data_IF_369382165122
#
_entry.id   IF_369382165122
#
_cell.length_a   1.000
_cell.length_b   1.000
_cell.length_c   1.000
_cell.angle_alpha   90.00
_cell.angle_beta   90.00
_cell.angle_gamma   90.00
#
_symmetry.space_group_name_H-M   'P 1'
#
loop_
_entity.id
_entity.type
_entity.pdbx_description
1 polymer ?
#
# COMPACT_ATOMS: atom_id res chain seq x y z
N UNK A 1 -19.17 7.96 -10.77
CA UNK A 1 -18.31 8.84 -11.38
C UNK A 1 -17.81 8.36 -12.65
N UNK A 2 -17.03 8.78 -13.70
CA UNK A 2 -16.32 7.84 -15.07
C UNK A 2 -15.13 8.15 -14.63
N UNK A 3 -14.23 6.71 -15.24
CA UNK A 3 -13.08 6.36 -15.08
C UNK A 3 -12.15 7.49 -15.20
N UNK A 4 -12.98 8.35 -16.55
CA UNK A 4 -12.07 9.22 -17.32
C UNK A 4 -11.80 10.54 -15.82
N UNK A 5 -12.74 10.79 -15.23
CA UNK A 5 -12.59 11.72 -14.15
C UNK A 5 -11.56 11.20 -13.18
N UNK A 6 -11.65 10.41 -12.93
CA UNK A 6 -10.48 9.70 -12.30
C UNK A 6 -8.92 9.74 -12.28
N UNK A 7 -8.72 9.27 -13.56
CA UNK A 7 -7.61 9.23 -14.08
C UNK A 7 -6.98 11.12 -14.27
N UNK A 8 -7.76 12.24 -14.73
CA UNK A 8 -7.68 12.83 -14.61
C UNK A 8 -7.32 13.35 -13.61
N UNK A 9 -7.85 12.72 -12.30
CA UNK A 9 -7.58 13.65 -11.02
C UNK A 9 -5.96 12.78 -10.05
N UNK A 10 -6.12 11.89 -10.97
CA UNK A 10 -4.50 10.70 -10.89
C UNK A 10 -3.11 11.54 -11.54
N UNK A 11 -3.75 12.00 -12.39
CA UNK A 11 -2.67 12.61 -13.22
C UNK A 11 -2.38 14.31 -12.74
N UNK A 12 -3.44 14.81 -12.18
CA UNK A 12 -3.18 15.82 -11.79
C UNK A 12 -2.88 16.06 -10.53
N UNK A 13 -3.55 15.35 -9.54
CA UNK A 13 -3.67 15.41 -7.95
C UNK A 13 -2.63 14.18 -7.06
N UNK A 14 -2.52 13.52 -8.08
CA UNK A 14 -1.90 12.31 -7.56
C UNK A 14 -2.60 11.19 -7.17
N UNK A 15 -3.99 11.24 -6.85
CA UNK A 15 -5.07 10.67 -5.90
C UNK A 15 -6.20 10.85 -6.38
N UNK A 16 -6.64 9.50 -6.09
CA UNK A 16 -8.83 9.96 -5.95
C UNK A 16 -9.20 8.89 -4.31
N UNK A 17 -10.36 9.39 -4.00
CA UNK A 17 -11.36 8.68 -3.41
C UNK A 17 -12.27 8.08 -3.83
N UNK A 18 -12.50 6.69 -4.49
CA UNK A 18 -13.65 5.50 -4.68
C UNK A 18 -14.38 5.38 -3.96
N UNK A 19 -15.66 5.89 -3.56
CA UNK A 19 -16.78 5.36 -2.70
C UNK A 19 -17.27 4.29 -2.66
N UNK A 20 -17.72 3.88 -1.51
CA UNK A 20 -18.34 2.47 -1.28
C UNK A 20 -18.01 1.31 -2.53
N UNK A 21 -17.03 1.03 -2.44
CA UNK A 21 -16.14 -0.09 -2.74
C UNK A 21 -16.60 -1.50 -2.61
N UNK A 22 -16.59 -1.23 -1.10
CA UNK A 22 -16.94 -2.82 0.07
C UNK A 22 -18.51 -1.81 0.66
N UNK A 23 -19.30 -2.58 0.22
CA UNK A 23 -21.09 -2.16 1.12
C UNK A 23 -20.93 -1.67 2.19
N UNK A 24 -21.61 -0.66 2.94
CA UNK A 24 -21.57 -0.91 4.11
C UNK A 24 -21.92 -1.38 5.31
N UNK A 25 -22.83 -2.64 5.14
CA UNK A 25 -23.17 -3.57 5.05
C UNK A 25 -22.35 -4.97 5.70
N UNK A 26 -21.47 -4.93 4.67
CA UNK A 26 -20.20 -5.96 4.70
C UNK A 26 -18.98 -5.42 5.12
N UNK A 27 -18.67 -3.88 5.09
CA UNK A 27 -17.03 -3.58 5.93
C UNK A 27 -17.01 -3.64 7.60
N UNK A 28 -18.28 -3.88 8.07
CA UNK A 28 -17.82 -4.69 9.48
C UNK A 28 -17.13 -6.12 9.51
N UNK A 29 -17.85 -6.30 8.36
CA UNK A 29 -17.16 -8.22 8.56
C UNK A 29 -16.24 -8.66 8.38
N UNK A 30 -15.63 -7.66 7.12
CA UNK A 30 -14.30 -7.15 6.29
C UNK A 30 -12.87 -6.76 7.83
N UNK A 31 -13.49 -6.24 8.46
CA UNK A 31 -12.79 -5.47 9.25
C UNK A 31 -12.35 -6.33 10.50
N UNK A 32 -13.49 -6.66 10.73
CA UNK A 32 -13.26 -7.82 12.40
C UNK A 32 -12.30 -8.62 11.61
N UNK A 33 -12.70 -9.72 10.54
CA UNK A 33 -11.13 -10.55 9.97
C UNK A 33 -10.14 -10.12 9.83
N UNK A 34 -9.77 -8.90 9.09
CA UNK A 34 -8.39 -8.42 9.17
C UNK A 34 -8.10 -8.04 10.60
N UNK A 35 -8.77 -7.67 11.69
CA UNK A 35 -7.50 -7.35 12.69
C UNK A 35 -7.64 -8.52 13.68
N UNK A 36 -8.55 -9.53 13.66
CA UNK A 36 -8.33 -10.92 14.08
C UNK A 36 -6.74 -11.71 13.01
N UNK A 37 -6.83 -11.75 12.28
CA UNK A 37 -5.80 -12.03 11.62
C UNK A 37 -4.29 -11.13 12.31
N UNK A 38 -4.73 -9.80 11.76
CA UNK A 38 -3.65 -9.18 12.44
C UNK A 38 -2.50 -9.61 14.22
N UNK A 39 -4.14 -9.89 15.01
CA UNK A 39 -3.86 -10.14 16.13
C UNK A 39 -3.24 -11.90 16.27
N UNK A 40 -3.69 -12.34 15.35
CA UNK A 40 -2.88 -14.18 15.45
C UNK A 40 -1.48 -13.86 15.37
N UNK A 41 -1.10 -12.86 13.96
CA UNK A 41 0.01 -12.98 14.17
C UNK A 41 0.98 -11.36 14.12
N UNK A 42 0.67 -11.20 15.11
CA UNK A 42 1.30 -9.88 16.15
C UNK A 42 2.82 -10.03 16.04
N UNK A 43 2.84 -11.74 16.85
CA UNK A 43 4.62 -11.65 17.52
C UNK A 43 5.29 -11.87 16.38
N UNK A 44 4.58 -12.23 15.18
CA UNK A 44 5.54 -13.00 13.79
C UNK A 44 5.59 -11.48 13.18
N UNK A 45 4.84 -10.26 13.11
CA UNK A 45 5.00 -9.03 12.35
C UNK A 45 5.99 -8.50 13.42
N UNK A 46 5.82 -8.04 14.07
CA UNK A 46 6.92 -7.41 15.28
C UNK A 46 8.45 -7.65 15.40
N UNK A 47 8.33 -9.07 15.01
CA UNK A 47 9.65 -9.89 15.21
C UNK A 47 9.80 -9.52 13.43
N UNK A 48 9.20 -9.63 12.92
CA UNK A 48 10.07 -8.73 11.03
C UNK A 48 10.06 -7.87 11.53
N UNK A 49 9.58 -6.66 12.21
CA UNK A 49 9.61 -5.25 11.98
C UNK A 49 10.93 -5.23 13.05
N UNK A 50 11.32 -5.63 14.34
CA UNK A 50 12.10 -5.35 14.93
C UNK A 50 13.58 -5.81 13.94
N UNK A 51 13.64 -7.26 13.15
CA UNK A 51 14.82 -7.74 12.25
C UNK A 51 14.63 -6.41 10.87
N UNK A 52 13.74 -5.72 10.49
CA UNK A 52 14.22 -4.78 9.66
C UNK A 52 14.67 -3.43 10.69
N UNK A 53 14.26 -2.72 11.73
CA UNK A 53 14.87 -2.17 12.62
C UNK A 53 16.69 -2.37 12.65
N UNK A 54 16.59 -3.56 13.04
CA UNK A 54 18.16 -3.85 13.39
C UNK A 54 19.18 -4.03 12.54
N UNK A 55 18.57 -4.19 11.13
CA UNK A 55 19.38 -3.80 9.94
C UNK A 55 19.43 -2.11 9.38
N UNK A 56 19.20 -1.16 10.36
CA UNK A 56 19.20 0.26 10.66
C UNK A 56 18.05 0.69 9.14
N UNK A 57 17.18 0.09 9.19
CA UNK A 57 16.11 0.92 8.04
C UNK A 57 14.77 1.62 9.24
N UNK A 58 14.14 1.93 8.55
CA UNK A 58 13.12 2.48 9.35
C UNK A 58 11.75 2.00 9.08
N UNK A 59 10.88 1.87 9.93
CA UNK A 59 9.87 1.19 9.80
C UNK A 59 8.89 1.88 10.35
N UNK A 60 7.55 1.76 10.06
CA UNK A 60 5.89 2.48 10.48
C UNK A 60 6.04 2.99 12.11
N UNK A 61 5.27 4.11 11.95
CA UNK A 61 5.55 4.92 13.55
C UNK A 61 4.96 3.53 14.55
N UNK A 62 5.60 4.67 15.58
CA UNK A 62 4.91 3.65 17.09
C UNK A 62 3.65 3.88 17.64
N UNK A 63 3.12 2.65 17.65
CA UNK A 63 1.34 2.54 17.83
C UNK A 63 0.46 2.11 16.79
N UNK A 64 1.53 1.67 15.74
CA UNK A 64 0.70 1.40 14.15
C UNK A 64 1.52 -0.08 14.15
N UNK A 65 0.61 -0.89 14.13
CA UNK A 65 0.46 -2.00 13.89
C UNK A 65 0.56 -2.72 12.33
N UNK A 66 0.96 -3.56 11.69
CA UNK A 66 0.87 -4.14 10.30
C UNK A 66 0.48 -5.35 10.11
N UNK A 67 0.29 -6.53 9.22
CA UNK A 67 0.66 -7.72 8.84
C UNK A 67 0.46 -7.56 7.05
N UNK A 68 1.94 -8.37 6.76
CA UNK A 68 2.09 -8.38 5.55
C UNK A 68 1.07 -9.54 4.81
N UNK A 69 0.93 -9.62 3.47
CA UNK A 69 0.31 -10.48 2.76
C UNK A 69 -1.16 -11.20 3.50
N UNK A 70 -1.89 -10.13 4.36
CA UNK A 70 -3.06 -10.56 5.20
C UNK A 70 -3.84 -11.42 4.11
N UNK A 71 -3.98 -11.52 2.79
CA UNK A 71 -4.53 -12.83 1.85
C UNK A 71 -4.46 -14.39 2.31
N UNK A 72 -2.94 -14.70 2.99
CA UNK A 72 -2.42 -16.09 3.66
C UNK A 72 -3.17 -15.83 4.43
N UNK A 73 -4.15 -15.41 5.27
CA UNK A 73 -4.61 -15.00 6.44
C UNK A 73 -6.37 -15.12 6.75
N UNK A 74 -7.07 -14.38 5.39
CA UNK A 74 -8.25 -14.01 5.52
C UNK A 74 -8.30 -13.95 3.84
N UNK A 75 -9.59 -14.32 3.05
CA UNK A 75 -9.94 -13.78 2.25
C UNK A 75 -11.71 -13.43 2.28
N UNK A 76 -11.71 -13.08 3.04
CA UNK A 76 -13.12 -12.09 3.07
C UNK A 76 -12.89 -11.13 2.36
N UNK A 77 -12.10 -10.01 2.09
CA UNK A 77 -12.22 -8.97 1.19
C UNK A 77 -11.90 -9.09 -0.44
N UNK A 78 -11.45 -11.09 0.00
CA UNK A 78 -11.28 -10.98 -2.19
C UNK A 78 -12.29 -10.74 -3.30
N UNK A 79 -13.21 -10.75 -2.85
CA UNK A 79 -14.49 -10.62 -3.74
C UNK A 79 -14.29 -8.72 -4.45
N UNK A 80 -13.93 -8.14 -3.66
CA UNK A 80 -13.93 -6.66 -3.80
C UNK A 80 -12.63 -6.08 -4.64
N UNK A 81 -11.47 -6.73 -4.64
CA UNK A 81 -10.47 -7.29 -5.39
C UNK A 81 -10.51 -7.36 -6.71
N UNK A 82 -11.28 -7.39 -7.38
CA UNK A 82 -11.50 -7.64 -8.46
C UNK A 82 -13.30 -7.19 -8.93
N UNK A 83 -13.64 -6.08 -7.97
CA UNK A 83 -14.79 -4.97 -8.13
C UNK A 83 -14.78 -4.18 -9.56
N UNK A 84 -15.66 -4.54 -10.54
CA UNK A 84 -15.67 -3.17 -11.00
C UNK A 84 -15.18 -1.46 -11.00
N UNK A 85 -15.85 -1.38 -9.51
CA UNK A 85 -15.41 -0.30 -9.46
C UNK A 85 -13.32 0.09 -9.41
N UNK A 86 -12.73 -0.51 -8.91
CA UNK A 86 -11.51 -1.18 -8.73
C UNK A 86 -10.75 -1.39 -10.61
N UNK A 87 -11.84 -2.40 -11.16
CA UNK A 87 -11.29 -2.76 -12.17
C UNK A 87 -10.78 -2.01 -13.33
N UNK A 88 -12.07 -1.00 -13.18
CA UNK A 88 -12.49 -0.41 -14.88
C UNK A 88 -11.25 0.33 -14.39
N UNK A 89 -10.67 1.38 -13.61
CA UNK A 89 -9.37 2.40 -13.06
C UNK A 89 -7.97 1.90 -13.64
N UNK A 90 -8.08 -0.03 -13.14
CA UNK A 90 -6.85 -0.54 -12.90
C UNK A 90 -6.78 -0.79 -14.65
N UNK A 91 -7.92 -1.60 -15.02
CA UNK A 91 -7.71 -1.86 -16.71
C UNK A 91 -7.03 -0.79 -17.18
N UNK A 92 -8.23 0.47 -17.44
CA UNK A 92 -7.95 1.69 -18.09
C UNK A 92 -6.30 1.99 -17.56
N UNK A 93 -5.51 1.82 -16.56
CA UNK A 93 -3.94 2.25 -16.20
C UNK A 93 -3.04 1.12 -17.04
N UNK A 94 -3.63 -0.04 -16.86
CA UNK A 94 -2.44 -1.30 -16.96
C UNK A 94 -2.77 -1.99 -18.09
N UNK A 95 -3.82 -1.89 -18.50
CA UNK A 95 -4.46 -3.13 -19.48
C UNK A 95 -5.18 -4.42 -18.81
N UNK A 96 -5.37 -5.42 -19.46
CA UNK A 96 -6.02 -6.61 -18.37
C UNK A 96 -5.40 -7.30 -18.04
N UNK A 97 -3.53 -7.36 -17.86
CA UNK A 97 -3.39 -8.22 -17.30
C UNK A 97 -2.64 -7.63 -16.17
N UNK A 98 -3.12 -6.33 -15.42
CA UNK A 98 -2.59 -5.95 -14.07
C UNK A 98 -2.00 -7.28 -12.70
N UNK A 99 -1.58 -6.71 -12.11
CA UNK A 99 -1.12 -7.64 -11.07
C UNK A 99 -0.92 -7.02 -9.44
N UNK A 100 -1.64 -7.73 -8.58
CA UNK A 100 -1.22 -7.53 -7.63
C UNK A 100 -0.09 -7.53 -6.68
N UNK A 101 0.57 -6.47 -6.32
CA UNK A 101 1.92 -6.85 -5.74
C UNK A 101 1.82 -6.55 -4.20
N UNK A 102 0.90 -6.18 -3.69
CA UNK A 102 1.36 -6.21 -2.30
C UNK A 102 -0.35 -6.31 -1.31
N UNK A 103 -0.73 -6.87 -0.03
CA UNK A 103 -1.61 -7.34 -0.01
C UNK A 103 -1.68 -7.37 1.77
N UNK A 104 -1.38 -5.83 2.01
CA UNK A 104 -1.11 -5.75 3.71
C UNK A 104 -2.49 -5.21 4.50
N UNK A 105 -2.40 -5.33 5.83
CA UNK A 105 -3.36 -4.55 6.73
C UNK A 105 -2.67 -3.69 7.56
N UNK A 106 -3.05 -2.54 8.00
CA UNK A 106 -2.34 -1.83 8.69
C UNK A 106 -3.46 -0.74 9.66
N UNK A 107 -3.16 -1.17 11.01
CA UNK A 107 -4.17 -0.43 11.91
C UNK A 107 -3.40 0.10 13.30
N UNK A 108 -3.93 1.85 12.96
CA UNK A 108 -3.59 2.64 13.69
C UNK A 108 -3.75 3.38 15.13
N UNK A 109 -3.38 2.04 15.99
CA UNK A 109 -4.54 2.22 17.81
C UNK A 109 -4.26 3.91 18.01
N UNK A 110 -5.08 4.42 18.93
CA UNK A 110 -5.35 5.42 20.01
C UNK A 110 -3.89 5.64 20.57
N UNK A 111 -3.57 7.54 19.54
CA UNK A 111 -2.28 7.90 20.57
C UNK A 111 -1.24 7.36 19.57
N UNK A 112 -1.19 6.92 18.73
CA UNK A 112 0.20 6.32 17.77
C UNK A 112 0.64 7.81 17.15
N UNK A 113 2.00 7.53 17.17
CA UNK A 113 2.78 8.69 16.46
C UNK A 113 2.91 9.26 15.08
N UNK A 114 2.96 10.10 14.61
CA UNK A 114 3.01 10.33 12.89
C UNK A 114 4.61 10.26 12.75
N UNK A 115 3.61 9.16 11.14
CA UNK A 115 5.20 9.16 10.75
C UNK A 115 5.43 9.86 9.68
N UNK A 116 6.72 9.39 9.33
CA UNK A 116 7.56 9.85 8.12
C UNK A 116 7.12 10.04 6.93
N UNK A 117 7.55 10.85 6.02
CA UNK A 117 6.99 10.88 4.46
C UNK A 117 7.64 10.11 3.55
N UNK A 118 6.82 9.24 3.53
CA UNK A 118 7.19 8.76 1.96
C UNK A 118 6.42 8.13 1.05
N UNK A 119 7.06 7.69 -0.30
CA UNK A 119 6.52 7.34 -1.47
C UNK A 119 6.34 5.33 -1.37
N UNK A 120 5.37 4.70 -1.98
CA UNK A 120 4.99 3.68 -1.90
C UNK A 120 5.71 2.56 -3.81
N UNK A 121 6.90 3.96 -3.80
CA UNK A 121 7.22 2.90 -5.38
C UNK A 121 8.15 1.87 -5.14
N UNK A 122 8.03 1.07 -5.91
CA UNK A 122 8.33 -0.92 -5.35
C UNK A 122 9.70 -0.57 -5.36
N UNK A 123 10.91 0.44 -5.76
CA UNK A 123 12.40 0.66 -5.18
C UNK A 123 12.98 1.15 -4.85
N UNK A 124 12.13 1.78 -4.21
CA UNK A 124 12.32 3.12 -3.71
C UNK A 124 13.37 3.22 -2.51
N UNK A 125 13.58 1.94 -1.75
CA UNK A 125 14.05 1.07 -0.74
C UNK A 125 15.38 0.11 -1.27
N UNK A 126 15.26 0.30 -2.54
CA UNK A 126 16.54 -0.46 -2.59
C UNK A 126 18.19 0.44 -3.55
N UNK A 127 19.22 -0.65 -3.78
CA UNK A 127 20.01 -0.12 -4.55
C UNK A 127 19.90 -0.80 -6.33
N UNK A 128 19.06 -1.53 -6.24
CA UNK A 128 18.48 -1.48 -8.11
C UNK A 128 17.28 -0.20 -8.33
N UNK A 129 16.87 0.48 -7.12
CA UNK A 129 16.04 1.42 -8.07
C UNK A 129 16.80 2.22 -8.87
N UNK A 130 17.04 2.03 -10.00
CA UNK A 130 17.73 2.82 -11.00
C UNK A 130 16.88 3.92 -11.78
N UNK A 131 15.58 3.93 -11.70
CA UNK A 131 14.56 5.04 -12.66
C UNK A 131 14.94 6.45 -11.88
N UNK A 132 16.02 7.66 -12.44
CA UNK A 132 16.34 9.00 -12.31
C UNK A 132 14.56 9.70 -12.23
N UNK A 133 14.58 10.65 -11.58
CA UNK A 133 13.56 11.75 -11.48
C UNK A 133 14.51 12.78 -12.83
N UNK A 134 13.50 13.20 -14.01
CA UNK A 134 11.75 13.32 -14.13
C UNK A 134 11.35 11.72 -14.35
N UNK A 135 10.28 11.71 -13.32
CA UNK A 135 9.71 10.18 -13.81
C UNK A 135 9.03 10.56 -14.78
N UNK A 136 8.43 9.68 -15.84
CA UNK A 136 7.67 9.30 -17.26
C UNK A 136 6.12 9.90 -15.96
N UNK A 137 5.64 10.15 -17.23
CA UNK A 137 4.18 10.83 -16.61
C UNK A 137 3.32 9.70 -16.98
N UNK A 138 3.25 8.49 -17.33
CA UNK A 138 2.74 7.38 -17.08
C UNK A 138 3.11 6.83 -15.43
N UNK A 139 1.80 6.51 -14.84
CA UNK A 139 1.25 5.97 -13.75
C UNK A 139 1.88 4.68 -13.86
N UNK A 140 3.06 4.13 -12.88
CA UNK A 140 3.87 3.20 -13.25
C UNK A 140 3.39 1.83 -11.96
N UNK A 141 2.78 2.64 -11.03
CA UNK A 141 2.52 1.55 -10.09
C UNK A 141 1.28 2.21 -8.87
N UNK A 142 0.40 1.56 -9.11
CA UNK A 142 -0.92 2.50 -8.02
C UNK A 142 -1.28 1.59 -7.03
N UNK A 143 -0.94 2.38 -5.79
CA UNK A 143 -0.83 2.19 -4.07
C UNK A 143 -2.68 2.27 -3.82
N UNK A 144 -3.01 1.71 -3.17
CA UNK A 144 -4.76 2.20 -2.61
C UNK A 144 -4.63 1.48 -1.28
N UNK A 145 -5.49 2.57 -0.51
CA UNK A 145 -6.07 2.30 1.07
C UNK A 145 -7.46 2.10 0.94
N UNK A 146 -7.67 0.89 1.47
CA UNK A 146 -8.88 0.30 1.51
C UNK A 146 -9.56 0.89 3.00
N UNK A 147 -10.86 1.77 3.06
CA UNK A 147 -11.01 2.38 4.55
C UNK A 147 -11.79 1.49 5.27
N UNK A 148 -11.08 0.64 6.15
CA UNK A 148 -12.14 -0.65 6.89
C UNK A 148 -12.81 0.34 7.66
N UNK A 149 -12.42 1.54 8.38
CA UNK A 149 -13.15 2.23 9.39
C UNK A 149 -13.35 3.79 8.36
N UNK A 150 -14.21 4.30 8.79
CA UNK A 150 -14.37 6.02 7.83
C UNK A 150 -12.82 6.60 8.29
N UNK A 151 -12.15 7.49 6.97
CA UNK A 151 -11.02 8.02 7.73
C UNK A 151 -11.44 9.58 7.67
N UNK A 152 -10.89 10.39 8.99
CA UNK A 152 -11.26 11.40 9.33
C UNK A 152 -10.08 12.52 9.97
N UNK A 153 -10.26 13.36 10.16
CA UNK A 153 -9.08 13.95 11.00
C UNK A 153 -8.32 13.98 12.41
N UNK A 154 -9.41 13.41 13.22
CA UNK A 154 -9.60 12.61 14.53
C UNK A 154 -8.96 11.75 14.66
N UNK A 155 -9.47 10.10 13.68
CA UNK A 155 -8.59 9.22 13.82
C UNK A 155 -7.80 8.81 13.01
N UNK A 156 -7.12 9.96 12.15
CA UNK A 156 -5.77 9.78 11.78
C UNK A 156 -6.08 9.09 10.62
N UNK A 157 -6.49 9.65 9.48
CA UNK A 157 -6.89 9.81 8.08
C UNK A 157 -5.46 10.09 7.38
N UNK A 158 -4.70 8.97 6.84
CA UNK A 158 -3.39 9.43 5.86
C UNK A 158 -3.26 11.12 4.99
N UNK A 159 -2.01 11.36 5.95
CA UNK A 159 -1.88 12.88 5.08
C UNK A 159 -1.13 12.42 3.71
N UNK A 160 -1.50 13.15 2.40
CA UNK A 160 -0.72 13.33 1.53
C UNK A 160 -0.29 14.81 0.68
N UNK A 161 0.18 15.04 -0.02
CA UNK A 161 1.09 16.04 -0.14
C UNK A 161 0.31 15.92 -1.94
N UNK A 162 -0.24 16.65 -2.43
CA UNK A 162 -1.24 16.57 -3.87
C UNK A 162 -0.11 17.57 -4.77
N UNK A 163 -0.30 16.37 -5.91
CA UNK A 163 0.82 16.71 -6.85
C UNK A 163 2.31 16.55 -6.63
N UNK A 164 3.02 15.66 -5.43
CA UNK A 164 4.45 15.23 -5.33
C UNK A 164 4.57 14.44 -5.92
N UNK A 165 4.24 13.26 -6.92
CA UNK A 165 4.12 12.51 -7.18
C UNK A 165 4.83 12.54 -8.46
N UNK A 166 4.65 14.20 -9.11
CA UNK A 166 5.97 14.66 -10.13
C UNK A 166 6.60 15.63 -10.05
N UNK A 167 7.34 15.34 -8.78
CA UNK A 167 8.39 16.25 -8.96
C UNK A 167 9.63 15.22 -8.35
N UNK A 168 10.92 15.94 -8.52
CA UNK A 168 11.92 15.56 -8.53
C UNK A 168 12.64 15.00 -7.88
N UNK A 169 12.25 15.31 -6.12
CA UNK A 169 12.23 14.51 -4.71
C UNK A 169 11.56 13.44 -4.62
N UNK A 170 12.46 12.46 -3.94
CA UNK A 170 11.40 11.27 -3.60
C UNK A 170 12.18 11.03 -1.58
N UNK A 171 11.06 10.99 -1.22
CA UNK A 171 11.15 10.93 0.37
C UNK A 171 11.77 9.78 0.23
N UNK A 172 11.40 8.53 0.20
CA UNK A 172 11.82 6.92 -0.04
C UNK A 172 13.10 7.13 -0.73
N UNK A 173 13.63 8.22 -1.51
CA UNK A 173 14.93 7.46 -2.14
C UNK A 173 16.12 7.75 -1.34
N UNK A 174 15.92 8.43 0.11
CA UNK A 174 16.89 8.97 1.22
C UNK A 174 17.71 10.03 0.42
N UNK A 175 17.52 11.11 0.22
CA UNK A 175 18.07 12.04 -0.21
C UNK A 175 16.96 13.52 -0.53
N UNK A 176 16.46 13.79 1.04
CA UNK A 176 15.54 15.29 0.39
C UNK A 176 16.14 16.11 1.34
N UNK A 177 17.52 16.74 1.07
CA UNK A 177 18.33 17.53 2.06
C UNK A 177 17.93 18.80 2.21
N UNK A 178 16.61 19.38 2.23
CA UNK A 178 15.80 20.48 2.80
C UNK A 178 14.09 20.03 2.87
N UNK A 179 14.11 19.32 3.16
CA UNK A 179 13.10 18.58 3.47
C UNK A 179 12.89 17.34 4.61
N UNK A 180 12.38 17.97 6.13
CA UNK A 180 12.59 17.18 7.44
C UNK A 180 11.25 16.02 7.17
N UNK A 181 11.60 14.95 6.69
CA UNK A 181 10.74 14.00 6.47
C UNK A 181 9.23 13.72 7.75
N UNK A 182 10.20 13.83 8.79
CA UNK A 182 9.22 13.93 10.27
C UNK A 182 8.34 14.77 10.51
N UNK A 183 8.45 16.05 10.07
CA UNK A 183 7.81 17.61 9.99
C UNK A 183 6.58 17.46 9.40
N UNK A 184 5.76 18.01 9.74
CA UNK A 184 4.21 18.64 8.59
C UNK A 184 5.08 19.55 7.41
N UNK A 185 4.21 19.34 6.19
CA UNK A 185 4.84 19.63 5.39
C UNK A 185 3.65 20.87 4.64
N UNK A 186 4.18 22.31 4.30
CA UNK A 186 2.91 23.09 4.07
C UNK A 186 1.51 23.11 3.45
N UNK A 187 2.14 21.44 2.31
CA UNK A 187 0.82 21.55 1.24
C UNK A 187 0.18 20.23 1.42
N UNK A 188 0.41 19.82 2.69
CA UNK A 188 -0.11 18.60 3.37
C UNK A 188 -1.87 18.58 3.41
N UNK A 189 -2.56 17.68 3.42
CA UNK A 189 -3.91 17.36 3.19
C UNK A 189 -4.01 15.87 4.18
N UNK A 190 -4.93 15.97 4.79
CA UNK A 190 -5.45 14.82 5.34
C UNK A 190 -6.41 14.08 4.93
N UNK A 191 -6.58 12.91 4.15
CA UNK A 191 -7.35 12.07 3.28
C UNK A 191 -9.21 11.96 4.54
N UNK A 192 -10.24 12.37 3.89
CA UNK A 192 -11.57 11.38 4.23
C UNK A 192 -12.41 11.10 3.56
N UNK A 193 -12.80 10.08 4.36
CA UNK A 193 -13.85 9.31 3.79
C UNK A 193 -14.79 8.38 3.93
N UNK A 194 -15.66 7.50 3.89
CA UNK A 194 -16.77 6.82 4.56
C UNK A 194 -16.31 5.47 4.55
N UNK A 195 -16.17 4.86 5.20
CA UNK A 195 -15.67 3.19 5.77
C UNK A 195 -16.44 2.74 4.30
N UNK A 196 -15.60 1.58 3.83
CA UNK A 196 -15.75 1.09 2.49
C UNK A 196 -15.47 1.57 1.28
N UNK A 197 -15.04 2.86 1.54
CA UNK A 197 -14.36 3.42 0.51
C UNK A 197 -12.58 3.10 0.37
N UNK A 198 -11.76 3.19 -0.65
CA UNK A 198 -10.73 3.18 -1.23
C UNK A 198 -10.18 4.17 -1.83
N UNK A 199 -9.46 4.91 -0.98
CA UNK A 199 -8.37 5.90 -1.78
C UNK A 199 -7.05 5.70 -2.82
N UNK A 200 -7.24 5.51 -4.26
CA UNK A 200 -5.83 5.39 -4.75
C UNK A 200 -5.07 6.87 -4.85
N UNK A 201 -3.78 5.93 -5.04
CA UNK A 201 -2.84 7.06 -5.61
C UNK A 201 -1.73 6.57 -6.25
N UNK A 202 -0.78 7.21 -7.31
CA UNK A 202 -0.07 6.73 -7.62
C UNK A 202 1.54 6.88 -6.34
N UNK A 203 1.97 5.66 -6.48
CA UNK A 203 2.74 5.29 -5.62
C UNK A 203 3.95 6.53 -5.59
N UNK A 204 4.09 7.05 -5.84
CA UNK A 204 5.50 8.25 -5.85
C UNK A 204 4.71 9.24 -4.95
N UNK A 205 3.31 9.25 -4.72
CA UNK A 205 2.75 10.86 -3.96
C UNK A 205 3.07 10.58 -2.65
N UNK A 206 3.67 11.36 -2.55
CA UNK A 206 4.37 11.69 -0.61
C UNK A 206 2.70 11.26 0.13
N UNK A 207 2.99 10.32 1.18
CA UNK A 207 1.85 10.26 2.23
C UNK A 207 2.69 9.90 3.89
N UNK A 208 2.20 10.23 4.49
CA UNK A 208 2.09 9.79 5.75
C UNK A 208 1.03 9.21 6.66
N UNK A 209 1.76 8.71 7.44
CA UNK A 209 0.40 8.27 8.91
C UNK A 209 0.41 9.27 9.30
N UNK A 210 -1.35 9.25 10.02
CA UNK A 210 -1.38 10.90 10.84
C UNK A 210 -1.82 9.81 12.10
N UNK A 211 -1.51 10.53 13.35
CA UNK A 211 -1.80 10.57 14.63
C UNK A 211 -3.31 10.11 14.59
N UNK A 212 -3.60 9.19 15.25
CA UNK A 212 -5.18 8.73 15.44
C UNK A 212 -5.45 9.33 17.36
N UNK A 213 -6.13 10.40 17.34
CA UNK A 213 -6.63 11.10 18.49
C UNK A 213 -8.06 10.31 18.88
N UNK A 214 -8.32 9.78 18.26
CA UNK A 214 -9.93 9.26 18.66
C UNK A 214 -9.72 8.16 19.63
N UNK A 215 -10.90 7.46 20.35
CA UNK A 215 -10.61 6.29 21.20
C UNK A 215 -10.81 4.95 20.58
N UNK A 216 -10.86 5.01 19.43
CA UNK A 216 -11.30 3.82 18.44
C UNK A 216 -9.57 3.56 17.33
N UNK A 217 -9.43 2.29 17.27
CA UNK A 217 -8.24 2.22 16.32
C UNK A 217 -9.12 2.21 14.81
N UNK A 218 -8.51 2.85 13.67
CA UNK A 218 -8.18 2.92 12.67
C UNK A 218 -7.74 1.94 11.93
N UNK A 219 -8.05 1.36 10.93
CA UNK A 219 -7.81 -0.04 10.41
C UNK A 219 -7.89 0.37 8.80
N UNK A 220 -7.01 -0.52 7.90
CA UNK A 220 -7.19 0.03 6.80
C UNK A 220 -6.73 -1.46 5.82
N UNK A 221 -6.83 -1.67 4.64
CA UNK A 221 -6.21 -2.89 4.26
C UNK A 221 -5.20 -1.88 2.98
N UNK A 222 -4.03 -2.10 2.76
CA UNK A 222 -3.36 -1.90 1.64
C UNK A 222 -3.53 -2.85 0.66
N UNK A 223 -3.54 -2.31 -0.82
CA UNK A 223 -3.28 -3.59 -1.97
C UNK A 223 -2.61 -2.68 -3.15
N UNK A 224 -1.84 -2.93 -3.45
CA UNK A 224 -1.52 -2.47 -4.62
C UNK A 224 -1.19 -3.05 -5.75
N UNK A 225 -1.34 -2.42 -7.50
CA UNK A 225 -1.38 -2.73 -8.56
C UNK A 225 0.04 -2.06 -9.26
N UNK A 226 0.01 -3.03 -10.43
CA UNK A 226 1.22 -2.89 -10.87
C UNK A 226 0.75 -3.31 -12.66
N UNK A 227 1.82 -3.21 -13.49
CA UNK A 227 1.61 -3.70 -14.77
C UNK A 227 2.49 -4.70 -15.14
N UNK A 228 2.11 -5.69 -15.73
CA UNK A 228 2.32 -7.34 -16.10
C UNK A 228 3.71 -7.08 -16.54
N UNK A 229 4.42 -5.88 -17.24
CA UNK A 229 5.52 -5.35 -17.38
C UNK A 229 6.62 -5.36 -15.94
N UNK A 230 6.23 -4.61 -15.08
CA UNK A 230 6.92 -4.01 -14.27
C UNK A 230 7.31 -5.57 -13.19
N UNK A 231 8.73 -5.36 -13.14
CA UNK A 231 9.36 -6.82 -12.72
C UNK A 231 9.09 -6.55 -10.70
N UNK A 232 8.71 -7.61 -10.10
CA UNK A 232 8.49 -7.33 -8.84
C UNK A 232 8.90 -8.55 -8.15
N UNK A 233 9.78 -9.05 -8.96
CA UNK A 233 11.01 -10.30 -8.12
C UNK A 233 11.61 -9.34 -6.82
N UNK A 234 12.51 -8.38 -7.06
CA UNK A 234 13.21 -7.91 -6.20
C UNK A 234 12.72 -7.77 -4.79
N UNK A 235 11.02 -7.20 -4.52
CA UNK A 235 10.18 -7.61 -3.38
C UNK A 235 9.68 -8.80 -2.98
N UNK A 236 9.99 -9.98 -4.04
CA UNK A 236 9.11 -11.38 -3.50
C UNK A 236 10.52 -12.21 -2.88
N UNK A 237 10.32 -12.84 -2.01
CA UNK A 237 11.18 -13.85 -0.82
C UNK A 237 11.42 -14.71 -2.13
N UNK A 238 12.47 -15.07 -2.14
CA UNK A 238 12.62 -16.77 -2.65
C UNK A 238 12.80 -16.40 -4.18
N UNK A 239 12.71 -15.37 -4.68
CA UNK A 239 13.18 -15.26 -6.10
C UNK A 239 14.79 -14.40 -6.09
N UNK A 240 15.13 -15.18 -7.11
CA UNK A 240 16.88 -15.02 -7.82
C UNK A 240 17.14 -13.29 -7.72
N UNK A 241 16.28 -12.88 -8.40
CA UNK A 241 16.23 -11.11 -8.05
C UNK A 241 15.85 -10.51 -6.54
N UNK A 242 15.71 -11.16 -5.59
CA UNK A 242 15.43 -11.20 -4.52
C UNK A 242 16.68 -11.26 -3.62
N UNK A 243 17.54 -11.78 -4.02
CA UNK A 243 18.31 -12.67 -3.07
C UNK A 243 19.37 -11.53 -3.79
N UNK A 244 19.96 -11.51 -4.79
CA UNK A 244 20.87 -10.76 -5.55
C UNK A 244 20.79 -8.64 -4.98
N UNK A 245 19.80 -8.67 -5.39
CA UNK A 245 19.61 -7.27 -5.11
C UNK A 245 19.51 -6.14 -3.98
N UNK A 246 18.80 -7.57 -3.26
CA UNK A 246 18.54 -7.31 -1.75
C UNK A 246 19.45 -8.42 -0.10
N UNK A 247 19.44 -9.32 -0.33
CA UNK A 247 19.92 -9.99 0.44
C UNK A 247 21.36 -10.13 0.39
N UNK A 248 22.24 -10.50 -0.78
CA UNK A 248 23.37 -9.98 -1.25
C UNK A 248 24.11 -8.80 -1.15
N UNK A 249 23.43 -7.48 -0.93
CA UNK A 249 23.84 -6.16 -1.11
C UNK A 249 23.45 -5.59 0.20
N UNK A 250 22.65 -6.48 1.21
CA UNK A 250 22.07 -5.62 2.52
C UNK A 250 21.04 -4.61 2.00
N UNK A 251 20.27 -4.84 1.07
CA UNK A 251 19.80 -3.43 0.34
C UNK A 251 18.32 -3.59 1.46
N UNK A 252 17.64 -2.42 1.54
CA UNK A 252 16.46 -2.14 1.98
C UNK A 252 15.05 -2.53 0.77
N UNK A 253 14.47 -3.18 1.26
CA UNK A 253 13.13 -3.63 -0.22
C UNK A 253 11.97 -3.81 0.86
N UNK A 254 10.68 -3.57 0.29
CA UNK A 254 9.63 -4.40 1.01
C UNK A 254 9.56 -5.60 0.65
N UNK A 255 9.68 -6.17 1.53
CA UNK A 255 9.66 -7.81 1.23
C UNK A 255 8.44 -8.35 1.89
N UNK A 256 7.71 -8.96 0.38
CA UNK A 256 6.58 -10.07 0.66
C UNK A 256 6.90 -11.12 0.66
N UNK A 257 6.15 -11.82 1.57
CA UNK A 257 6.06 -13.68 1.12
C UNK A 257 5.13 -14.02 -0.01
N UNK A 258 5.58 -15.04 -0.70
CA UNK A 258 4.55 -15.73 -1.83
C UNK A 258 3.16 -15.72 -1.07
N UNK A 259 1.73 -15.89 -2.24
CA UNK A 259 1.00 -16.31 -1.88
C UNK A 259 1.17 -17.74 -2.05
N UNK A 260 0.66 -18.25 -0.71
CA UNK A 260 0.03 -19.65 -0.71
C UNK A 260 -0.55 -20.52 -1.53
N UNK A 261 0.10 -21.56 -1.65
CA UNK A 261 -0.65 -22.83 -3.28
C UNK A 261 -1.90 -22.70 -2.81
N UNK A 262 -2.36 -22.96 -1.71
CA UNK A 262 -3.86 -23.73 -1.37
C UNK A 262 -4.75 -22.18 -1.25
N UNK A 263 -4.40 -21.20 -0.85
CA UNK A 263 -5.18 -20.31 -1.00
C UNK A 263 -5.50 -19.54 -2.66
N UNK A 264 -4.14 -19.38 -3.10
CA UNK A 264 -4.32 -19.51 -5.01
C UNK A 264 -5.45 -20.58 -5.26
N UNK A 265 -5.62 -21.39 -4.90
CA UNK A 265 -6.34 -22.49 -5.74
C UNK A 265 -7.90 -22.38 -4.84
N UNK A 266 -8.17 -21.67 -4.05
CA UNK A 266 -9.27 -21.28 -3.68
C UNK A 266 -9.87 -19.60 -4.18
N UNK A 267 -8.86 -18.98 -4.75
CA UNK A 267 -9.23 -17.45 -5.38
C UNK A 267 -10.50 -18.24 -6.10
N UNK A 268 -11.19 -16.88 -6.40
CA UNK A 268 -12.20 -16.69 -7.67
C UNK A 268 -11.14 -16.74 -8.45
N UNK A 269 -11.48 -17.11 -10.33
CA UNK A 269 -10.58 -16.70 -11.61
C UNK A 269 -10.58 -15.74 -12.04
N UNK A 270 -11.48 -14.67 -11.51
CA UNK A 270 -10.86 -13.23 -11.76
C UNK A 270 -9.99 -12.68 -11.04
N UNK A 271 -10.20 -13.03 -9.77
CA UNK A 271 -8.94 -12.46 -8.93
C UNK A 271 -7.45 -13.60 -9.02
N UNK A 272 -7.75 -14.33 -9.43
CA UNK A 272 -6.37 -15.61 -9.74
C UNK A 272 -5.85 -15.01 -10.04
N UNK A 273 -5.99 -14.47 -11.44
CA UNK A 273 -5.22 -13.46 -12.56
C UNK A 273 -4.31 -12.31 -12.26
N UNK A 274 -4.76 -12.05 -10.93
CA UNK A 274 -4.14 -10.70 -10.14
C UNK A 274 -3.08 -11.60 -9.67
N UNK A 275 -2.55 -12.02 -9.12
CA UNK A 275 -2.17 -13.15 -8.22
C UNK A 275 -1.13 -14.72 -8.94
N UNK A 276 -1.28 -14.91 -10.06
CA UNK A 276 -0.88 -15.94 -10.75
C UNK A 276 1.17 -15.74 -10.94
N UNK A 277 1.48 -14.67 -10.99
CA UNK A 277 2.97 -14.46 -11.18
C UNK A 277 3.68 -14.38 -9.45
N UNK A 278 3.31 -14.46 -8.33
CA UNK A 278 3.23 -14.46 -6.98
C UNK A 278 3.42 -15.68 -6.15
N UNK A 279 2.76 -16.82 -6.88
CA UNK A 279 2.16 -18.24 -6.19
C UNK A 279 3.36 -18.63 -5.90
N UNK A 280 3.18 -19.20 -4.45
CA UNK A 280 4.62 -20.34 -3.85
C UNK A 280 4.65 -21.31 -5.09
N UNK A 281 6.19 -21.76 -4.85
CA UNK A 281 6.46 -22.79 -6.43
C UNK A 281 6.43 -24.49 -5.43
#
# INVERSE_FOLDING_TARGET
MSVSHILEKLKRDGFYVVENVIPEDEVGAVRQAIVAAQARKHAESEAALAATRAKGHRVGAEGVASLRQVINETQIFVPYLASRKMMDVVDALFGPYARVSCTDCVINYPGNERGYWHADWPYNATNASHVPAPYPEALLHLSSIWMLTAFNEKNGGTFLVPGSHRWLDNPAAGGMDDVDQDAPYPSEMQVKGAAGSVLIYDSRLWHAVASNQSDQPRVALIVRYAPWWLNLNPSHIGKPEHEMMVVETGGKNYESMPLQKEVYDGLPEDVKSLYRHWVEQ
#
